data_IF_362129126800
#
_entry.id   IF_362129126800
#
_cell.length_a   1.000
_cell.length_b   1.000
_cell.length_c   1.000
_cell.angle_alpha   90.00
_cell.angle_beta   90.00
_cell.angle_gamma   90.00
#
_symmetry.space_group_name_H-M   'P 1'
#
loop_
_entity.id
_entity.type
_entity.pdbx_description
1 polymer ?
#
# COMPACT_ATOMS: atom_id res chain seq x y z
N UNK A 1 -8.95 7.36 -14.42
CA UNK A 1 -7.52 7.05 -13.88
C UNK A 1 -8.64 6.09 -12.62
N UNK A 2 -8.42 5.44 -11.80
CA UNK A 2 -8.67 5.66 -10.42
C UNK A 2 -7.72 6.16 -9.66
N UNK A 3 -8.04 7.29 -8.34
CA UNK A 3 -6.64 7.48 -7.60
C UNK A 3 -5.82 6.10 -7.19
N UNK A 4 -6.17 5.34 -7.36
CA UNK A 4 -5.51 3.74 -6.72
C UNK A 4 -4.75 2.98 -7.43
N UNK A 5 -4.19 3.36 -9.25
CA UNK A 5 -3.58 2.94 -9.52
C UNK A 5 -2.04 3.28 -9.48
N UNK A 6 -1.34 2.68 -8.31
CA UNK A 6 -0.25 3.04 -8.07
C UNK A 6 0.56 2.10 -9.22
N UNK A 7 1.12 2.58 -10.20
CA UNK A 7 2.32 2.05 -11.11
C UNK A 7 3.56 2.11 -10.17
N UNK A 8 3.93 3.10 -9.01
CA UNK A 8 4.54 2.95 -8.18
C UNK A 8 4.39 2.84 -6.85
N UNK A 9 5.89 2.67 -6.19
CA UNK A 9 5.70 2.40 -4.37
C UNK A 9 6.87 3.64 -4.07
N UNK A 10 6.57 5.10 -3.24
CA UNK A 10 7.53 5.48 -2.60
C UNK A 10 7.99 4.97 -1.43
N UNK A 11 9.37 5.30 -1.60
CA UNK A 11 9.37 5.46 0.40
C UNK A 11 10.84 5.89 0.77
N UNK A 12 10.87 6.52 1.98
CA UNK A 12 12.21 7.01 2.15
C UNK A 12 13.12 6.33 3.05
N UNK A 13 14.20 6.51 2.28
CA UNK A 13 15.50 5.23 3.28
C UNK A 13 16.33 5.96 3.71
N UNK A 14 16.53 5.63 5.19
CA UNK A 14 17.46 5.99 5.99
C UNK A 14 18.12 4.85 5.92
N UNK A 15 19.85 5.11 6.10
CA UNK A 15 21.23 3.89 6.66
C UNK A 15 21.04 4.62 8.16
N UNK A 16 20.80 3.44 9.52
CA UNK A 16 21.13 4.10 10.61
C UNK A 16 21.81 2.76 11.12
N UNK A 17 23.30 3.32 10.83
CA UNK A 17 24.55 2.11 11.34
C UNK A 17 24.39 0.95 10.22
N UNK A 18 24.06 -0.20 10.50
CA UNK A 18 24.45 -1.31 9.54
C UNK A 18 23.21 -1.76 8.62
N UNK A 19 21.91 -1.05 9.82
CA UNK A 19 20.57 -1.23 8.95
C UNK A 19 19.74 -0.23 8.09
N UNK A 20 18.86 -0.46 7.41
CA UNK A 20 17.85 0.67 6.84
C UNK A 20 17.13 0.58 7.52
N UNK A 21 16.42 1.94 7.73
CA UNK A 21 15.16 2.35 8.29
C UNK A 21 14.24 2.99 6.68
N UNK A 22 13.53 2.52 6.90
CA UNK A 22 12.72 2.71 5.30
C UNK A 22 10.82 3.16 5.53
N UNK A 23 10.70 4.47 5.46
CA UNK A 23 9.33 4.69 5.63
C UNK A 23 8.52 4.71 4.60
N UNK A 24 7.53 4.31 4.32
CA UNK A 24 6.38 3.78 3.41
C UNK A 24 5.78 5.15 3.08
N UNK A 25 5.32 5.93 1.58
CA UNK A 25 4.61 6.85 1.61
C UNK A 25 3.29 6.88 1.60
N UNK A 26 2.81 5.51 1.30
CA UNK A 26 1.64 4.80 1.20
C UNK A 26 1.19 3.69 1.86
N UNK A 27 0.28 3.47 2.62
CA UNK A 27 0.15 1.77 2.87
C UNK A 27 0.61 1.62 4.61
N UNK A 28 1.67 2.45 5.02
CA UNK A 28 1.46 2.00 6.49
C UNK A 28 2.44 3.00 7.32
N UNK A 29 1.61 3.44 8.22
CA UNK A 29 2.18 4.75 8.92
C UNK A 29 3.69 4.33 10.31
N UNK A 30 4.40 3.26 10.10
CA UNK A 30 5.41 2.99 10.63
C UNK A 30 6.32 2.49 9.69
N UNK A 31 7.64 3.17 10.22
CA UNK A 31 9.18 3.04 9.53
C UNK A 31 9.32 1.39 9.90
N UNK A 32 9.94 0.85 9.13
CA UNK A 32 10.07 -0.29 9.17
C UNK A 32 11.81 -0.89 9.19
N UNK A 33 12.58 -1.49 9.27
CA UNK A 33 13.97 -1.60 9.52
C UNK A 33 14.13 -2.96 8.78
N UNK A 34 15.38 -2.70 8.01
CA UNK A 34 16.15 -4.00 7.12
C UNK A 34 17.49 -4.14 7.25
N UNK A 35 17.60 -5.07 6.79
CA UNK A 35 19.41 -5.53 6.62
C UNK A 35 20.26 -4.88 5.83
N UNK A 36 19.49 -5.24 4.41
CA UNK A 36 20.30 -4.60 2.70
C UNK A 36 19.38 -4.32 2.52
N UNK A 37 19.74 -3.65 1.64
CA UNK A 37 19.06 -2.54 0.12
C UNK A 37 17.88 -3.81 -0.38
N UNK A 38 18.66 -4.92 -0.77
CA UNK A 38 18.07 -6.25 -1.92
C UNK A 38 16.50 -6.59 -0.71
N UNK A 39 16.88 -6.39 0.16
CA UNK A 39 15.31 -7.23 1.68
C UNK A 39 14.57 -5.71 1.26
N UNK A 40 14.75 -4.06 0.75
CA UNK A 40 14.32 -3.13 0.94
C UNK A 40 13.24 -3.40 -0.59
N UNK A 41 14.07 -4.04 -1.68
CA UNK A 41 13.53 -4.34 -2.81
C UNK A 41 12.65 -5.42 -3.34
N UNK A 42 13.05 -6.62 -2.39
CA UNK A 42 11.89 -7.46 -2.53
C UNK A 42 10.72 -6.84 -1.55
N UNK A 43 10.87 -6.31 -0.44
CA UNK A 43 9.54 -5.94 -0.02
C UNK A 43 8.71 -4.65 -0.81
N UNK A 44 9.29 -3.81 -1.31
CA UNK A 44 8.55 -3.32 -2.16
C UNK A 44 7.90 -3.91 -3.47
N UNK A 45 8.44 -4.82 -3.51
CA UNK A 45 7.58 -5.58 -4.84
C UNK A 45 6.35 -6.22 -4.31
N UNK A 46 6.70 -6.57 -3.48
CA UNK A 46 5.75 -7.32 -2.29
C UNK A 46 4.72 -6.90 -2.16
N UNK A 47 4.56 -4.97 -2.16
CA UNK A 47 4.24 -3.84 -2.21
C UNK A 47 3.20 -3.55 -3.21
N UNK A 48 3.87 -3.35 -4.40
CA UNK A 48 3.32 -3.61 -6.03
C UNK A 48 1.96 -4.11 -5.91
N UNK A 49 2.40 -6.18 -5.59
CA UNK A 49 1.49 -7.16 -6.05
C UNK A 49 0.49 -6.82 -5.32
N UNK A 50 0.61 -6.49 -3.52
CA UNK A 50 -0.78 -6.66 -2.49
C UNK A 50 -1.66 -5.79 -2.93
N UNK A 51 -1.00 -4.26 -3.52
CA UNK A 51 -2.08 -3.56 -3.62
C UNK A 51 -2.75 -3.32 -5.28
N UNK A 52 -2.33 -4.06 -6.15
CA UNK A 52 -2.84 -4.69 -7.21
C UNK A 52 -4.13 -5.92 -7.17
N UNK A 53 -3.88 -6.74 -5.79
CA UNK A 53 -4.85 -7.87 -5.79
C UNK A 53 -5.70 -6.51 -4.68
N UNK A 54 -5.89 -5.75 -4.25
CA UNK A 54 -6.29 -5.14 -3.44
C UNK A 54 -7.94 -4.70 -3.84
N UNK A 55 -8.13 -4.54 -5.24
CA UNK A 55 -9.08 -4.32 -6.19
C UNK A 55 -9.86 -4.83 -6.29
N UNK A 56 -11.34 -3.95 -4.69
CA UNK A 56 -12.38 -4.56 -4.84
C UNK A 56 -13.17 -3.47 -5.89
N UNK A 57 -14.09 -4.57 -5.91
CA UNK A 57 -15.85 -4.46 -7.10
C UNK A 57 -15.98 -3.29 -6.43
N UNK A 58 -16.50 -2.05 -7.65
CA UNK A 58 -16.83 -0.72 -6.96
C UNK A 58 -18.41 -1.22 -6.03
N UNK A 59 -18.65 -0.54 -5.03
CA UNK A 59 -19.82 -0.94 -4.13
C UNK A 59 -20.69 -0.48 -5.24
N UNK A 60 -21.78 -1.71 -5.12
CA UNK A 60 -22.62 -1.72 -5.70
C UNK A 60 -23.59 -0.23 -5.24
N UNK A 61 -24.22 0.59 -5.87
CA UNK A 61 -25.11 1.48 -5.53
C UNK A 61 -26.60 0.97 -5.79
N UNK A 62 -27.16 1.01 -4.51
CA UNK A 62 -28.59 0.43 -5.04
C UNK A 62 -29.43 1.57 -5.61
N UNK A 63 -29.89 0.83 -6.87
CA UNK A 63 -30.58 1.82 -7.40
C UNK A 63 -32.21 2.31 -7.33
N UNK A 64 -32.49 2.07 -5.60
CA UNK A 64 -33.37 2.67 -5.09
C UNK A 64 -33.21 2.31 -3.62
N UNK A 65 -33.78 3.43 -2.54
CA UNK A 65 -33.47 4.24 -1.50
C UNK A 65 -33.46 2.60 -0.61
N UNK A 66 -33.00 2.40 0.88
CA UNK A 66 -33.64 1.37 1.51
C UNK A 66 -34.63 1.42 2.02
N UNK A 67 -35.61 0.64 1.79
CA UNK A 67 -36.67 0.60 2.77
C UNK A 67 -36.50 0.54 4.10
N UNK A 68 -36.90 1.87 4.38
CA UNK A 68 -36.67 1.62 5.98
C UNK A 68 -37.74 0.90 6.70
N UNK A 69 -37.11 -0.47 8.00
CA UNK A 69 -37.92 -1.66 8.07
C UNK A 69 -38.85 -0.24 9.31
N UNK A 70 -40.04 -1.00 8.45
CA UNK A 70 -41.59 -0.60 9.43
C UNK A 70 -41.69 -1.37 10.48
#
# INVERSE_FOLDING_TARGET
MSPNDAESVLAYVERKGERYRVTWVRGGRSAVSFESLDDILRAAAARVNAETSRRRKPVTIAHRPPLAAI
#
